data_IF_150290466763
#
_entry.id   IF_150290466763
#
_cell.length_a   1.000
_cell.length_b   1.000
_cell.length_c   1.000
_cell.angle_alpha   90.00
_cell.angle_beta   90.00
_cell.angle_gamma   90.00
#
_symmetry.space_group_name_H-M   'P 1'
#
loop_
_entity.id
_entity.type
_entity.pdbx_description
1 polymer ?
#
# COMPACT_ATOMS: atom_id res chain seq x y z
N UNK A 1 10.08 -0.73 17.82
CA UNK A 1 9.91 0.02 18.30
C UNK A 1 8.01 0.89 18.08
N UNK A 2 7.02 0.03 18.37
CA UNK A 2 5.76 0.79 18.11
C UNK A 2 4.83 1.20 19.00
N UNK A 3 5.61 1.04 20.08
CA UNK A 3 5.07 1.63 21.00
C UNK A 3 4.74 3.31 21.63
N UNK A 4 4.69 4.09 20.65
CA UNK A 4 4.39 5.28 21.12
C UNK A 4 3.85 6.11 20.23
N UNK A 5 2.63 5.52 19.33
CA UNK A 5 1.77 5.76 19.02
C UNK A 5 0.79 4.85 19.04
N UNK A 6 -0.17 4.96 19.41
CA UNK A 6 -2.18 4.22 19.44
C UNK A 6 -2.01 3.44 18.63
N UNK A 7 -2.32 2.19 19.13
CA UNK A 7 -2.37 0.77 18.04
C UNK A 7 -3.09 1.26 16.43
N UNK A 8 -2.40 1.29 15.55
CA UNK A 8 -3.05 1.02 14.64
C UNK A 8 -4.24 0.23 14.38
N UNK A 9 -5.37 1.15 13.21
CA UNK A 9 -6.70 0.46 13.28
C UNK A 9 -6.65 -1.05 12.69
N UNK A 10 -7.41 -1.77 12.68
CA UNK A 10 -7.84 -3.09 12.10
C UNK A 10 -7.79 -2.37 10.63
N UNK A 11 -8.97 -1.36 10.62
CA UNK A 11 -9.11 -0.80 8.98
C UNK A 11 -8.31 0.55 9.01
N UNK A 12 -8.44 0.82 7.41
CA UNK A 12 -7.19 1.67 6.64
C UNK A 12 -8.27 2.35 6.08
N UNK A 13 -8.07 4.24 5.83
CA UNK A 13 -8.82 4.05 4.90
C UNK A 13 -7.73 4.76 3.32
N UNK A 14 -8.01 3.79 2.50
CA UNK A 14 -7.34 4.97 1.20
C UNK A 14 -7.86 5.29 0.41
N UNK A 15 -7.10 6.29 -0.16
CA UNK A 15 -7.67 7.49 -0.99
C UNK A 15 -7.23 7.35 -2.38
N UNK A 16 -6.74 6.29 -2.99
CA UNK A 16 -6.71 6.25 -4.51
C UNK A 16 -7.81 6.21 -5.45
N UNK A 17 -9.27 6.01 -4.63
CA UNK A 17 -10.33 5.86 -5.94
C UNK A 17 -10.95 7.58 -5.82
N UNK A 18 -11.61 7.29 -7.13
CA UNK A 18 -12.51 8.43 -7.63
C UNK A 18 -11.42 9.50 -8.74
N UNK A 19 -12.03 10.41 -9.19
CA UNK A 19 -11.21 11.28 -10.26
C UNK A 19 -10.41 12.88 -9.28
N UNK A 20 -10.03 13.12 -10.03
CA UNK A 20 -9.12 14.60 -9.72
C UNK A 20 -9.61 15.55 -9.27
N UNK A 21 -11.04 15.65 -8.62
CA UNK A 21 -12.01 16.57 -9.28
C UNK A 21 -12.47 17.47 -7.44
N UNK A 22 -13.04 18.16 -7.50
CA UNK A 22 -13.47 18.89 -6.08
C UNK A 22 -14.67 18.30 -5.44
N UNK A 23 -15.58 18.05 -6.29
CA UNK A 23 -16.54 16.87 -5.38
C UNK A 23 -16.57 15.79 -4.78
N UNK A 24 -15.35 15.12 -5.33
CA UNK A 24 -14.70 13.78 -5.01
C UNK A 24 -13.81 14.36 -3.53
N UNK A 25 -12.97 15.39 -4.04
CA UNK A 25 -12.36 16.03 -2.83
C UNK A 25 -13.16 16.03 -1.45
N UNK A 26 -14.45 16.62 -1.73
CA UNK A 26 -15.32 17.44 -0.73
C UNK A 26 -15.87 15.09 -0.21
N UNK A 27 -16.42 14.81 -0.87
CA UNK A 27 -17.03 13.26 -0.46
C UNK A 27 -15.84 12.65 0.04
N UNK A 28 -14.13 12.72 0.07
CA UNK A 28 -13.22 12.27 0.79
C UNK A 28 -13.02 12.70 1.75
N UNK A 29 -13.27 14.55 2.07
CA UNK A 29 -13.24 14.83 3.18
C UNK A 29 -13.54 14.49 4.54
N UNK A 30 -15.16 14.24 4.17
CA UNK A 30 -16.46 13.22 4.88
C UNK A 30 -15.75 12.52 5.44
N UNK A 31 -15.53 11.22 4.54
CA UNK A 31 -15.42 10.00 4.74
C UNK A 31 -14.04 9.78 5.63
N UNK A 32 -13.16 10.74 5.40
CA UNK A 32 -11.57 11.01 6.18
C UNK A 32 -12.63 11.24 8.15
N UNK A 33 -12.76 12.25 7.93
CA UNK A 33 -13.16 12.86 9.31
C UNK A 33 -14.34 12.31 9.84
N UNK A 34 -15.05 11.48 9.15
CA UNK A 34 -16.14 10.34 9.65
C UNK A 34 -15.42 9.01 10.27
N UNK A 35 -14.25 8.52 9.27
CA UNK A 35 -13.56 7.49 9.91
C UNK A 35 -12.70 7.48 10.79
N UNK A 36 -11.81 9.15 11.22
CA UNK A 36 -11.47 9.65 12.35
C UNK A 36 -12.39 9.46 13.94
N UNK A 37 -13.81 9.94 13.80
CA UNK A 37 -14.56 9.85 14.49
C UNK A 37 -14.81 8.50 14.94
N UNK A 38 -14.82 7.53 14.31
CA UNK A 38 -15.29 6.50 14.56
C UNK A 38 -13.72 5.14 15.16
N UNK A 39 -12.98 6.43 15.13
CA UNK A 39 -11.03 5.76 15.56
C UNK A 39 -10.62 4.96 14.52
N UNK A 40 -10.80 5.32 13.37
CA UNK A 40 -9.98 5.14 12.16
C UNK A 40 -8.93 5.75 12.19
N UNK A 41 -7.66 5.73 12.48
CA UNK A 41 -6.23 6.27 12.87
C UNK A 41 -5.37 6.02 11.47
N UNK A 42 -5.49 5.38 10.59
CA UNK A 42 -4.50 5.32 9.24
C UNK A 42 -5.13 5.30 8.16
N UNK A 43 -4.38 5.91 7.58
CA UNK A 43 -4.35 6.52 6.19
C UNK A 43 -3.77 6.09 4.87
N UNK A 44 -3.95 5.43 3.84
CA UNK A 44 -2.89 5.50 3.23
C UNK A 44 -3.10 6.35 1.77
N UNK A 45 -2.45 6.80 1.47
CA UNK A 45 -1.99 8.00 0.27
C UNK A 45 -0.98 7.48 -0.43
N UNK A 46 -0.41 8.47 -1.76
CA UNK A 46 0.86 8.38 -2.50
C UNK A 46 0.72 9.59 -3.82
N UNK A 47 1.67 10.10 -3.80
CA UNK A 47 1.76 11.11 -4.98
C UNK A 47 1.16 10.65 -6.21
N UNK A 48 0.97 10.03 -6.57
CA UNK A 48 0.54 9.59 -8.06
C UNK A 48 -1.19 9.36 -7.59
N UNK A 49 -1.73 9.39 -6.37
CA UNK A 49 -3.00 8.90 -6.31
C UNK A 49 -3.60 10.01 -6.76
N UNK A 50 -4.93 10.17 -7.37
CA UNK A 50 -5.65 11.49 -7.88
C UNK A 50 -4.75 12.75 -8.00
N UNK A 51 -3.22 12.34 -8.69
CA UNK A 51 -2.76 13.36 -8.84
C UNK A 51 -2.28 14.46 -7.80
N UNK A 52 -1.97 13.96 -6.94
CA UNK A 52 -1.16 14.68 -5.84
C UNK A 52 -2.45 15.25 -4.59
N UNK A 53 -3.39 15.08 -5.19
CA UNK A 53 -4.84 15.41 -4.61
C UNK A 53 -5.15 15.24 -3.57
N UNK A 54 -4.55 13.43 -3.40
CA UNK A 54 -5.06 12.48 -2.23
C UNK A 54 -4.28 12.91 -1.04
N UNK A 55 -2.99 12.74 -1.11
CA UNK A 55 -2.36 13.34 0.27
C UNK A 55 -2.54 15.42 0.06
N UNK A 56 -2.55 15.99 -0.51
CA UNK A 56 -3.08 17.50 -0.16
C UNK A 56 -4.21 17.74 0.95
N UNK A 57 -5.09 17.05 0.65
CA UNK A 57 -6.75 16.47 1.13
C UNK A 57 -6.64 15.60 2.75
N UNK A 58 -5.61 15.35 2.66
CA UNK A 58 -5.02 14.47 3.80
C UNK A 58 -4.16 15.26 4.98
N UNK A 59 -3.32 16.19 4.20
CA UNK A 59 -2.28 17.24 4.99
C UNK A 59 -3.32 18.70 5.27
N UNK A 60 -4.50 18.72 4.69
CA UNK A 60 -5.57 19.59 5.76
C UNK A 60 -6.02 19.24 6.89
N UNK A 61 -6.77 17.63 7.21
CA UNK A 61 -7.27 17.44 7.91
C UNK A 61 -6.84 17.13 9.35
N UNK A 62 -5.33 16.95 8.94
CA UNK A 62 -4.52 15.88 9.85
C UNK A 62 -3.75 16.70 10.88
N UNK A 63 -4.07 18.03 10.39
CA UNK A 63 -3.37 19.23 11.41
C UNK A 63 -4.12 19.00 12.63
N UNK A 64 -5.29 18.92 13.17
CA UNK A 64 -5.91 18.75 14.43
C UNK A 64 -6.26 17.48 14.88
N UNK A 65 -5.62 16.39 14.23
CA UNK A 65 -5.61 15.06 15.27
C UNK A 65 -4.01 14.90 14.84
N UNK A 66 -3.47 14.68 16.55
CA UNK A 66 -2.17 14.56 16.37
C UNK A 66 -1.80 12.49 16.13
N UNK A 67 -2.91 11.66 16.46
CA UNK A 67 -2.53 10.46 16.61
C UNK A 67 -3.39 9.18 15.24
N UNK A 68 -2.86 10.67 13.83
CA UNK A 68 -2.79 9.91 12.66
C UNK A 68 -1.87 9.16 12.54
N UNK A 69 -2.02 7.66 11.72
CA UNK A 69 -0.71 7.01 11.06
C UNK A 69 -0.85 7.54 9.46
N UNK A 70 -0.15 8.13 9.24
CA UNK A 70 0.39 8.54 7.75
C UNK A 70 0.98 7.51 7.01
N UNK A 71 0.55 6.32 6.00
CA UNK A 71 1.24 5.85 4.75
C UNK A 71 1.27 6.34 3.50
N UNK A 72 2.27 6.52 3.31
CA UNK A 72 2.65 7.11 1.78
C UNK A 72 3.44 6.36 0.51
N UNK A 73 3.86 6.77 -0.37
CA UNK A 73 4.92 5.94 -1.26
C UNK A 73 5.71 6.26 -2.15
N UNK A 74 7.05 6.29 -2.58
CA UNK A 74 7.64 6.43 -4.05
C UNK A 74 7.78 5.29 -4.62
N UNK A 75 8.06 6.03 -6.09
CA UNK A 75 8.28 5.06 -7.23
C UNK A 75 7.74 5.52 -8.36
N UNK A 76 6.52 5.77 -8.29
CA UNK A 76 5.42 6.53 -9.71
C UNK A 76 5.39 8.03 -9.74
N UNK A 77 5.54 8.47 -10.86
CA UNK A 77 5.77 9.66 -11.10
C UNK A 77 4.22 10.17 -10.66
N UNK A 78 3.62 11.34 -10.31
CA UNK A 78 2.41 11.77 -9.83
C UNK A 78 2.62 13.23 -11.49
N UNK A 79 1.23 13.32 -12.07
CA UNK A 79 1.18 13.76 -13.31
C UNK A 79 0.26 15.21 -12.74
N UNK A 80 0.89 16.78 -12.69
CA UNK A 80 -0.22 17.42 -12.03
C UNK A 80 -0.06 18.18 -13.07
N UNK A 81 -1.28 17.90 -13.93
CA UNK A 81 -1.47 19.02 -14.84
C UNK A 81 -2.31 20.14 -14.67
N UNK A 82 -2.45 20.45 -13.74
CA UNK A 82 -3.13 21.56 -13.47
C UNK A 82 -3.13 22.98 -13.99
N UNK A 83 -1.81 23.67 -14.25
CA UNK A 83 -1.13 24.25 -14.82
C UNK A 83 -0.47 23.89 -16.19
N UNK A 84 -0.82 23.02 -16.67
CA UNK A 84 -0.35 22.72 -17.77
C UNK A 84 -0.90 22.14 -19.39
N UNK A 85 -0.68 22.51 -20.36
CA UNK A 85 -1.54 22.24 -21.68
C UNK A 85 -0.05 21.54 -22.26
N UNK A 86 0.69 20.81 -21.64
CA UNK A 86 1.80 20.13 -21.84
C UNK A 86 1.17 18.51 -22.11
N UNK A 87 2.02 17.22 -22.84
CA UNK A 87 1.49 16.14 -22.86
C UNK A 87 2.36 15.38 -21.63
N UNK A 88 2.25 14.07 -21.40
CA UNK A 88 3.24 13.26 -20.37
C UNK A 88 4.62 13.39 -21.04
N UNK A 89 5.15 13.31 -21.70
CA UNK A 89 6.68 13.31 -22.43
C UNK A 89 6.83 14.80 -22.05
N UNK A 90 6.39 16.02 -22.41
CA UNK A 90 7.15 17.35 -21.99
C UNK A 90 7.25 17.63 -20.98
N UNK A 91 5.81 16.98 -20.17
CA UNK A 91 6.26 17.32 -18.60
C UNK A 91 7.03 16.31 -18.13
N UNK A 92 7.00 15.10 -17.87
CA UNK A 92 8.67 14.35 -17.75
C UNK A 92 9.74 15.08 -17.91
N UNK A 93 9.88 15.38 -19.37
CA UNK A 93 10.97 15.69 -19.41
C UNK A 93 11.52 17.45 -18.72
N UNK A 94 10.45 18.44 -18.34
CA UNK A 94 10.49 19.87 -17.68
C UNK A 94 10.48 19.58 -16.31
N UNK A 95 10.12 18.64 -15.81
CA UNK A 95 9.88 18.79 -14.18
C UNK A 95 10.95 17.54 -13.74
N UNK A 96 11.33 17.04 -14.46
CA UNK A 96 12.36 15.77 -13.86
C UNK A 96 13.50 15.56 -14.65
N UNK A 97 13.61 15.03 -15.91
CA UNK A 97 14.84 14.90 -16.98
C UNK A 97 15.97 16.11 -16.62
N UNK A 98 14.97 17.35 -16.83
CA UNK A 98 16.05 18.55 -17.07
C UNK A 98 16.64 19.48 -15.49
N UNK A 99 16.07 18.44 -14.34
CA UNK A 99 16.34 18.86 -13.72
C UNK A 99 17.48 17.92 -12.87
N UNK A 100 18.01 16.53 -13.73
CA UNK A 100 18.75 15.63 -13.35
C UNK A 100 18.19 14.48 -11.91
N UNK A 101 16.74 14.31 -11.93
CA UNK A 101 16.23 13.54 -11.35
C UNK A 101 16.35 12.39 -11.75
N UNK A 102 16.34 11.82 -12.79
CA UNK A 102 16.35 10.84 -13.37
C UNK A 102 17.35 11.11 -15.08
N UNK A 103 17.41 9.90 -15.46
CA UNK A 103 17.90 9.79 -17.48
C UNK A 103 16.70 9.35 -17.92
N UNK A 104 16.77 9.19 -19.00
CA UNK A 104 15.30 8.11 -19.95
C UNK A 104 15.75 6.92 -19.54
N UNK A 105 17.01 6.02 -18.90
CA UNK A 105 17.20 5.19 -19.25
C UNK A 105 16.87 4.23 -18.11
N UNK A 106 16.84 5.42 -16.81
CA UNK A 106 16.30 5.06 -15.46
C UNK A 106 14.68 5.06 -15.29
N UNK A 107 14.37 5.49 -16.71
CA UNK A 107 12.86 5.75 -16.31
C UNK A 107 12.08 4.89 -16.75
N UNK A 108 10.63 4.21 -16.26
CA UNK A 108 10.03 3.42 -16.88
C UNK A 108 8.63 4.04 -17.41
N UNK A 109 9.03 4.19 -18.78
CA UNK A 109 7.99 5.47 -19.82
C UNK A 109 6.29 4.26 -19.96
N UNK A 110 6.14 3.42 -19.46
CA UNK A 110 5.01 2.48 -19.05
C UNK A 110 4.43 2.53 -17.68
N UNK A 111 4.83 2.32 -17.19
CA UNK A 111 4.80 2.61 -15.43
C UNK A 111 4.72 4.18 -15.11
N UNK A 112 5.12 5.05 -15.69
CA UNK A 112 5.63 6.17 -15.54
C UNK A 112 6.39 5.91 -13.77
N UNK A 113 7.60 5.50 -13.68
CA UNK A 113 7.79 4.91 -12.53
C UNK A 113 9.47 5.24 -12.22
N UNK A 114 9.98 5.46 -11.62
CA UNK A 114 11.72 5.47 -11.24
C UNK A 114 11.93 5.45 -9.55
N UNK A 115 13.22 4.56 -9.66
CA UNK A 115 13.47 4.40 -8.35
C UNK A 115 14.88 4.50 -8.22
N UNK A 116 15.19 6.31 -8.94
CA UNK A 116 16.56 7.02 -8.71
C UNK A 116 16.56 7.91 -7.15
N UNK A 117 17.09 7.42 -6.72
CA UNK A 117 17.40 8.15 -5.69
C UNK A 117 17.26 9.62 -5.42
N UNK A 118 17.41 10.35 -6.62
CA UNK A 118 17.54 11.79 -6.05
C UNK A 118 15.92 12.18 -6.89
N UNK A 119 14.94 11.42 -7.36
CA UNK A 119 13.81 11.44 -7.52
C UNK A 119 13.08 10.93 -6.52
N UNK A 120 13.55 9.89 -5.77
CA UNK A 120 12.54 9.80 -4.47
C UNK A 120 13.17 10.74 -3.54
N UNK A 121 14.15 11.31 -3.45
CA UNK A 121 14.12 12.41 -2.69
C UNK A 121 13.44 13.78 -2.87
N UNK A 122 13.28 13.99 -3.78
CA UNK A 122 12.65 15.33 -4.52
C UNK A 122 11.05 15.50 -4.16
N UNK A 123 10.46 13.67 -4.85
CA UNK A 123 9.06 13.42 -4.49
C UNK A 123 8.65 13.24 -2.85
N UNK A 124 9.99 12.76 -1.65
CA UNK A 124 9.65 12.68 -0.31
C UNK A 124 9.21 14.55 0.24
N UNK A 125 10.00 15.03 -0.28
CA UNK A 125 10.11 16.51 -0.07
C UNK A 125 9.07 17.07 -0.23
N UNK A 126 8.10 16.57 -1.67
CA UNK A 126 6.87 17.24 -1.94
C UNK A 126 5.44 16.54 -0.86
N UNK A 127 5.52 15.33 -0.76
CA UNK A 127 4.86 14.38 0.01
C UNK A 127 4.80 14.72 1.32
N UNK A 128 5.94 15.54 1.65
CA UNK A 128 5.69 15.97 2.89
C UNK A 128 5.05 17.77 3.47
N UNK A 129 5.47 17.44 2.51
CA UNK A 129 5.00 19.56 2.05
C UNK A 129 3.55 19.46 1.84
N UNK A 130 2.72 18.19 1.04
CA UNK A 130 1.18 18.20 0.51
C UNK A 130 0.85 17.58 1.88
N UNK A 131 1.31 16.70 2.59
CA UNK A 131 1.51 16.06 3.67
C UNK A 131 0.75 16.94 5.24
N UNK A 132 1.91 18.25 4.67
CA UNK A 132 1.61 19.27 6.20
C UNK A 132 2.27 18.86 7.20
N UNK A 133 3.55 18.00 7.28
CA UNK A 133 4.01 17.00 8.01
C UNK A 133 5.42 17.12 7.83
N UNK A 134 6.50 16.63 9.07
CA UNK A 134 7.99 16.96 8.56
C UNK A 134 8.61 14.99 9.00
N UNK A 135 7.07 14.43 9.01
CA UNK A 135 7.65 12.50 8.81
C UNK A 135 6.38 11.87 8.32
N UNK A 136 7.21 10.87 7.89
CA UNK A 136 5.72 10.05 7.49
C UNK A 136 6.25 8.73 8.17
N UNK A 137 5.02 8.04 8.93
CA UNK A 137 4.99 7.01 9.74
C UNK A 137 5.20 5.64 9.04
N UNK A 138 4.97 5.84 7.76
CA UNK A 138 5.22 4.26 6.62
C UNK A 138 5.29 4.71 5.67
N UNK A 139 6.74 4.65 4.99
CA UNK A 139 6.55 4.94 3.39
C UNK A 139 7.20 3.37 2.95
N UNK A 140 6.39 3.56 1.45
CA UNK A 140 6.19 2.12 0.82
C UNK A 140 7.03 2.64 -0.47
N UNK A 141 7.95 1.40 -0.95
CA UNK A 141 8.44 1.02 -2.19
C UNK A 141 7.26 0.78 -2.76
N UNK A 142 7.11 1.49 -4.19
CA UNK A 142 5.27 1.30 -4.59
C UNK A 142 5.68 0.52 -6.33
N UNK A 143 5.34 -0.78 -5.72
CA UNK A 143 5.43 -1.69 -6.59
C UNK A 143 6.72 -2.31 -7.27
N UNK A 144 7.86 -2.07 -6.97
CA UNK A 144 9.49 -2.45 -7.11
C UNK A 144 9.61 -3.94 -8.29
N UNK A 145 8.17 -4.19 -8.91
CA UNK A 145 8.48 -5.36 -9.54
C UNK A 145 8.44 -4.66 -11.05
N UNK A 146 8.24 -3.67 -10.98
CA UNK A 146 7.84 -2.89 -12.26
C UNK A 146 9.05 -2.99 -12.88
N UNK A 147 10.08 -2.07 -12.23
CA UNK A 147 11.36 -2.00 -12.08
C UNK A 147 12.34 -3.62 -12.43
N UNK A 148 11.62 -4.29 -11.43
CA UNK A 148 12.49 -5.52 -11.46
C UNK A 148 12.59 -6.49 -13.18
N UNK A 149 10.97 -6.02 -13.75
CA UNK A 149 10.58 -6.80 -14.94
C UNK A 149 11.61 -5.68 -15.99
N UNK A 150 11.52 -4.20 -15.85
CA UNK A 150 12.62 -3.60 -17.07
C UNK A 150 13.37 -3.94 -16.76
N UNK A 151 14.27 -4.32 -15.99
CA UNK A 151 15.91 -3.89 -15.99
C UNK A 151 16.45 -5.09 -15.70
N UNK A 152 15.90 -5.92 -15.10
CA UNK A 152 16.68 -7.28 -14.89
C UNK A 152 16.98 -8.03 -13.81
N UNK A 153 17.34 -8.75 -12.80
CA UNK A 153 17.84 -9.00 -11.78
C UNK A 153 19.16 -8.24 -11.31
N UNK A 154 19.64 -8.25 -11.83
CA UNK A 154 21.13 -7.43 -11.32
C UNK A 154 21.11 -6.18 -11.33
N UNK A 155 20.57 -5.55 -12.07
CA UNK A 155 20.72 -3.72 -12.50
C UNK A 155 19.32 -3.38 -11.38
N UNK A 156 18.06 -4.47 -10.90
CA UNK A 156 17.33 -4.30 -9.81
C UNK A 156 18.23 -4.27 -8.52
N UNK A 157 18.71 -5.04 -8.14
CA UNK A 157 19.72 -5.33 -7.42
C UNK A 157 20.48 -4.39 -6.65
N UNK A 158 21.36 -3.89 -7.83
CA UNK A 158 22.19 -2.63 -7.65
C UNK A 158 21.28 -1.46 -7.20
N UNK A 159 19.89 -1.19 -8.45
CA UNK A 159 19.26 -0.09 -7.84
C UNK A 159 18.71 0.06 -6.36
N UNK A 160 17.85 -1.35 -6.13
CA UNK A 160 17.39 -1.70 -4.80
C UNK A 160 18.45 -1.17 -3.22
N UNK A 161 19.75 -1.54 -3.42
CA UNK A 161 21.04 -1.28 -2.90
C UNK A 161 21.25 0.15 -2.19
N UNK A 162 20.83 0.91 -3.54
CA UNK A 162 20.99 2.29 -3.23
C UNK A 162 20.16 3.00 -2.70
N UNK A 163 18.25 2.16 -3.12
CA UNK A 163 17.29 2.89 -2.55
C UNK A 163 17.33 2.61 -0.71
N UNK A 164 17.85 1.27 -0.63
CA UNK A 164 18.06 0.98 0.58
C UNK A 164 18.86 1.89 1.55
N UNK A 165 20.10 2.59 0.75
CA UNK A 165 21.23 3.43 2.05
C UNK A 165 20.36 4.81 1.61
N UNK A 166 19.61 5.24 0.79
CA UNK A 166 18.90 6.68 0.92
C UNK A 166 17.76 6.25 1.98
N UNK A 167 16.82 4.92 1.99
CA UNK A 167 15.85 5.25 2.97
C UNK A 167 16.79 5.13 4.69
N UNK A 168 17.90 4.51 4.92
CA UNK A 168 18.81 4.59 5.91
C UNK A 168 18.61 6.18 5.98
N UNK A 169 19.10 6.46 5.31
CA UNK A 169 19.63 8.67 5.81
C UNK A 169 17.80 9.39 6.01
N UNK A 170 17.03 8.58 5.80
CA UNK A 170 15.86 9.01 5.99
C UNK A 170 15.33 9.06 7.16
N UNK A 171 15.36 7.73 7.52
CA UNK A 171 15.36 6.98 8.83
C UNK A 171 16.20 7.86 10.13
N UNK A 172 17.43 7.84 9.59
CA UNK A 172 18.37 8.67 10.80
C UNK A 172 18.10 10.31 10.43
N UNK A 173 17.52 10.67 9.81
CA UNK A 173 17.12 12.01 9.76
C UNK A 173 15.41 12.07 10.33
N UNK A 174 14.82 11.16 10.50
CA UNK A 174 13.40 10.92 11.39
C UNK A 174 12.85 11.71 10.00
N UNK A 175 12.83 11.33 9.10
CA UNK A 175 12.22 12.11 7.62
C UNK A 175 10.75 10.37 7.39
N UNK A 176 11.51 9.38 7.44
CA UNK A 176 10.82 8.15 7.45
C UNK A 176 10.69 7.45 8.80
N UNK A 177 9.80 7.03 9.49
CA UNK A 177 10.02 6.60 10.67
C UNK A 177 9.80 4.96 10.36
N UNK A 178 9.29 4.21 9.54
CA UNK A 178 9.06 3.01 9.19
C UNK A 178 9.14 3.06 7.30
N UNK A 179 9.27 1.96 6.77
CA UNK A 179 9.28 1.64 5.52
C UNK A 179 8.13 0.00 5.31
N UNK A 180 8.29 -0.26 4.26
CA UNK A 180 7.35 -1.34 3.53
C UNK A 180 7.59 -1.30 1.81
N UNK A 181 6.96 -2.35 1.27
CA UNK A 181 7.04 -2.95 0.45
C UNK A 181 5.57 -2.91 -0.22
N UNK A 182 5.00 -1.96 -0.88
CA UNK A 182 3.89 -1.99 -1.75
C UNK A 182 3.97 -2.91 -2.88
N UNK A 183 3.18 -3.44 -3.15
CA UNK A 183 2.88 -4.57 -4.35
C UNK A 183 1.17 -4.54 -4.99
N UNK A 184 1.78 -5.11 -6.10
CA UNK A 184 0.45 -6.06 -7.07
C UNK A 184 0.30 -7.16 -6.78
N UNK A 185 1.31 -8.08 -7.80
CA UNK A 185 0.91 -8.90 -8.07
C UNK A 185 2.68 -9.43 -7.75
N UNK A 186 3.42 -8.72 -7.48
CA UNK A 186 5.25 -8.98 -7.23
C UNK A 186 5.64 -10.09 -6.96
N UNK A 187 5.18 -10.43 -5.42
CA UNK A 187 5.44 -11.64 -4.83
C UNK A 187 4.51 -12.94 -5.44
N UNK A 188 3.45 -12.74 -6.00
CA UNK A 188 2.58 -13.87 -6.32
C UNK A 188 3.50 -14.35 -7.61
N UNK A 189 3.95 -13.69 -8.40
CA UNK A 189 4.28 -14.20 -10.17
C UNK A 189 5.21 -15.43 -10.30
N UNK A 190 4.00 -15.65 -11.12
CA UNK A 190 4.47 -17.31 -11.31
C UNK A 190 6.10 -17.21 -12.23
N UNK A 191 6.43 -16.10 -12.91
CA UNK A 191 8.05 -16.27 -13.44
C UNK A 191 8.59 -15.72 -12.54
N UNK A 192 9.86 -16.53 -11.95
CA UNK A 192 10.76 -16.67 -11.21
C UNK A 192 11.26 -14.82 -11.61
N UNK A 193 11.24 -14.77 -12.84
CA UNK A 193 12.16 -13.61 -13.18
C UNK A 193 11.66 -11.95 -12.94
N UNK A 194 10.42 -12.36 -13.01
CA UNK A 194 9.87 -11.02 -12.41
C UNK A 194 9.23 -11.05 -10.88
N UNK A 195 9.41 -12.40 -10.66
CA UNK A 195 8.98 -12.37 -8.84
C UNK A 195 9.82 -11.94 -7.61
N UNK A 196 9.70 -11.21 -6.63
CA UNK A 196 9.81 -10.28 -5.81
C UNK A 196 10.45 -11.45 -4.37
N UNK A 197 11.36 -11.40 -4.00
CA UNK A 197 11.47 -12.55 -2.50
C UNK A 197 11.94 -11.69 -1.51
N UNK A 198 10.91 -11.80 -0.66
CA UNK A 198 10.64 -11.08 0.63
C UNK A 198 12.38 -10.98 1.33
N UNK A 199 13.11 -12.48 1.18
CA UNK A 199 14.09 -12.65 1.81
C UNK A 199 15.49 -11.63 0.93
N UNK A 200 14.96 -11.24 0.06
CA UNK A 200 16.08 -9.91 -0.69
C UNK A 200 15.80 -9.07 -0.18
N UNK A 201 14.57 -8.59 0.08
CA UNK A 201 14.39 -7.08 1.16
C UNK A 201 14.95 -7.43 2.43
N UNK A 202 14.85 -8.60 3.61
CA UNK A 202 15.12 -8.33 4.79
C UNK A 202 16.43 -8.65 4.53
N UNK A 203 17.58 -9.50 3.63
CA UNK A 203 18.61 -9.15 3.03
C UNK A 203 18.89 -8.00 3.30
N UNK A 204 18.67 -6.72 2.23
CA UNK A 204 18.81 -5.71 1.71
C UNK A 204 19.02 -4.82 3.71
N UNK A 205 17.91 -4.90 4.00
CA UNK A 205 17.18 -4.28 5.28
C UNK A 205 18.69 -4.40 6.42
N UNK A 206 18.85 -5.39 6.73
CA UNK A 206 20.08 -6.16 7.80
C UNK A 206 20.88 -5.58 6.81
N UNK A 207 21.81 -5.51 5.87
CA UNK A 207 23.18 -5.05 5.71
C UNK A 207 23.20 -3.79 5.77
N UNK A 208 21.98 -2.67 5.54
CA UNK A 208 21.88 -1.57 5.64
C UNK A 208 21.48 -1.45 7.38
N UNK A 209 21.40 -1.91 8.09
CA UNK A 209 20.97 -1.53 9.73
C UNK A 209 19.87 -0.33 10.04
N UNK A 210 19.04 -1.65 9.24
CA UNK A 210 17.10 -0.91 9.26
C UNK A 210 16.49 -2.02 9.01
N UNK A 211 17.02 -3.01 9.16
CA UNK A 211 16.10 -4.15 9.90
C UNK A 211 15.11 -3.80 10.55
N UNK A 212 14.87 -3.16 11.77
CA UNK A 212 13.73 -3.02 12.86
C UNK A 212 12.73 -2.23 11.80
N UNK A 213 13.03 -1.34 11.27
CA UNK A 213 12.13 -0.16 10.66
C UNK A 213 11.27 -0.94 9.26
N UNK A 214 12.06 -1.96 8.76
CA UNK A 214 11.54 -2.83 7.80
C UNK A 214 10.29 -3.56 8.19
N UNK A 215 8.86 -3.41 8.21
CA UNK A 215 7.77 -3.30 8.89
C UNK A 215 6.51 -3.78 8.32
N UNK A 216 6.51 -3.56 7.52
CA UNK A 216 5.47 -3.72 7.00
C UNK A 216 5.68 -4.55 4.73
N UNK A 217 4.64 -5.11 4.50
CA UNK A 217 3.92 -5.23 2.85
C UNK A 217 2.59 -5.33 2.78
N UNK A 218 2.19 -3.90 1.53
CA UNK A 218 0.88 -3.95 1.10
C UNK A 218 0.58 -4.74 0.10
N UNK A 219 -0.33 -5.40 -0.14
CA UNK A 219 -0.37 -6.35 -1.50
C UNK A 219 -2.23 -6.71 -1.65
N UNK A 220 -2.92 -6.78 -2.87
CA UNK A 220 -4.23 -7.21 -2.72
C UNK A 220 -4.65 -8.20 -2.09
N UNK A 221 -5.58 -8.64 -1.36
CA UNK A 221 -6.30 -9.63 -0.60
C UNK A 221 -7.34 -9.46 -0.68
N UNK A 222 -8.17 -10.12 -1.19
CA UNK A 222 -9.71 -10.61 -1.21
C UNK A 222 -9.98 -11.40 -1.42
N UNK A 223 -11.70 -11.58 -1.22
CA UNK A 223 -12.48 -13.57 -1.91
C UNK A 223 -11.70 -14.07 -3.39
N UNK A 224 -11.82 -12.93 -4.21
CA UNK A 224 -11.09 -13.34 -5.71
C UNK A 224 -9.84 -13.27 -5.68
N UNK A 225 -8.87 -13.20 -4.34
CA UNK A 225 -7.07 -12.57 -5.00
C UNK A 225 -6.76 -13.40 -3.31
N UNK A 226 -6.65 -14.51 -3.69
CA UNK A 226 -6.16 -15.43 -1.97
C UNK A 226 -4.76 -15.97 -2.50
N UNK A 227 -3.76 -15.38 -3.08
CA UNK A 227 -2.78 -15.59 -3.60
C UNK A 227 -1.58 -15.76 -2.63
N UNK A 228 -1.89 -14.97 -1.77
CA UNK A 228 -0.71 -14.73 -0.52
C UNK A 228 -0.92 -15.99 0.24
N UNK A 229 -2.17 -16.76 0.55
CA UNK A 229 -2.48 -17.43 1.39
C UNK A 229 -1.97 -19.03 0.19
N UNK A 230 -2.41 -19.06 -1.39
CA UNK A 230 -2.75 -20.15 -1.43
C UNK A 230 -1.23 -20.79 -2.63
N UNK A 231 -0.28 -19.33 -3.18
CA UNK A 231 0.65 -19.87 -4.03
C UNK A 231 2.28 -19.58 -3.13
N UNK A 232 2.42 -20.85 -3.59
CA UNK A 232 3.71 -21.14 -2.57
C UNK A 232 4.93 -20.54 -3.36
N UNK A 233 4.88 -19.16 -3.05
CA UNK A 233 6.12 -18.32 -4.82
C UNK A 233 7.07 -17.80 -3.82
N UNK A 234 7.45 -17.87 -2.11
CA UNK A 234 8.49 -17.53 -1.70
C UNK A 234 9.61 -18.31 -1.05
N UNK A 235 10.99 -18.36 -1.30
CA UNK A 235 11.85 -19.69 -1.32
C UNK A 235 12.60 -19.36 0.34
N UNK A 236 12.73 -19.78 1.31
CA UNK A 236 12.83 -19.66 2.68
C UNK A 236 13.49 -20.86 2.84
N UNK A 237 14.29 -20.93 3.80
CA UNK A 237 14.71 -22.18 4.06
C UNK A 237 14.57 -23.62 3.68
N UNK A 238 15.37 -23.32 2.14
CA UNK A 238 15.37 -24.56 1.28
C UNK A 238 14.15 -24.94 0.66
N UNK A 239 13.06 -23.84 1.00
CA UNK A 239 11.49 -24.40 0.82
C UNK A 239 10.93 -23.60 -0.22
N UNK A 240 9.44 -23.86 -0.64
CA UNK A 240 8.73 -22.50 -1.15
C UNK A 240 7.90 -22.00 -0.15
N UNK A 241 7.11 -21.73 0.43
CA UNK A 241 6.01 -20.95 1.38
C UNK A 241 5.31 -19.58 0.62
N UNK A 242 4.24 -19.78 1.35
CA UNK A 242 3.06 -18.54 1.01
C UNK A 242 3.67 -17.57 1.70
N UNK A 243 3.62 -16.06 0.83
CA UNK A 243 3.74 -14.99 1.13
C UNK A 243 2.93 -14.51 2.98
N UNK A 244 2.32 -14.99 3.06
CA UNK A 244 1.69 -15.42 4.78
C UNK A 244 2.58 -15.88 5.78
N UNK A 245 2.98 -16.95 5.39
CA UNK A 245 4.21 -17.67 6.36
C UNK A 245 5.38 -17.38 6.14
N UNK A 246 6.13 -16.64 5.10
CA UNK A 246 7.27 -15.47 4.86
C UNK A 246 6.81 -14.50 5.87
N UNK A 247 6.22 -13.61 5.94
CA UNK A 247 6.03 -12.52 6.95
C UNK A 247 5.56 -13.09 8.50
N UNK A 248 5.16 -14.28 8.83
CA UNK A 248 5.02 -14.50 9.91
C UNK A 248 6.20 -15.06 10.15
N UNK A 249 7.52 -15.55 9.52
CA UNK A 249 8.47 -15.84 9.90
C UNK A 249 9.51 -14.70 10.24
N UNK A 250 9.30 -13.50 9.06
CA UNK A 250 9.93 -12.29 9.31
C UNK A 250 9.41 -11.32 10.37
N UNK A 251 8.43 -11.17 10.63
CA UNK A 251 7.57 -10.54 11.97
C UNK A 251 7.22 -9.41 11.19
N UNK A 252 6.70 -9.22 9.78
CA UNK A 252 6.64 -8.44 9.12
C UNK A 252 4.79 -8.45 8.91
N UNK A 253 4.72 -6.78 8.68
CA UNK A 253 3.30 -6.92 8.74
C UNK A 253 2.20 -6.84 7.56
N UNK A 254 1.45 -7.69 7.39
CA UNK A 254 0.45 -7.53 6.50
C UNK A 254 -0.53 -6.76 6.26
N UNK A 255 -0.82 -5.35 5.20
CA UNK A 255 -1.63 -4.38 5.09
C UNK A 255 -2.29 -4.79 3.67
N UNK A 256 -3.32 -5.19 3.45
CA UNK A 256 -4.47 -5.46 2.58
C UNK A 256 -4.82 -4.15 1.64
N UNK A 257 -5.04 -4.31 0.29
CA UNK A 257 -5.48 -3.48 -0.52
C UNK A 257 -6.62 -3.89 -1.40
N UNK A 258 -7.84 -3.44 -2.10
CA UNK A 258 -8.70 -3.86 -2.66
C UNK A 258 -9.60 -4.74 -2.25
N UNK A 259 -10.35 -4.76 -1.13
CA UNK A 259 -10.85 -6.09 -0.40
C UNK A 259 -12.40 -6.13 -1.00
N UNK A 260 -12.18 -5.23 -1.80
CA UNK A 260 -13.17 -5.21 -2.81
C UNK A 260 -13.52 -5.96 -4.42
N UNK A 261 -12.20 -6.70 -4.45
CA UNK A 261 -12.08 -6.63 -6.02
C UNK A 261 -12.13 -5.85 -7.12
N UNK A 262 -12.01 -4.32 -6.79
CA UNK A 262 -11.82 -2.86 -7.42
C UNK A 262 -13.42 -3.15 -7.86
N UNK A 263 -14.43 -3.50 -6.79
CA UNK A 263 -16.05 -3.82 -7.26
C UNK A 263 -16.37 -4.87 -8.00
N UNK A 264 -15.46 -5.65 -8.22
CA UNK A 264 -15.96 -6.58 -9.18
C UNK A 264 -16.93 -7.91 -7.88
N UNK A 265 -16.80 -7.43 -6.82
CA UNK A 265 -17.73 -8.46 -5.59
C UNK A 265 -19.24 -8.21 -5.97
N UNK A 266 -19.18 -6.86 -6.53
CA UNK A 266 -20.73 -6.56 -6.74
C UNK A 266 -21.73 -7.75 -7.28
N UNK A 267 -21.20 -7.82 -8.54
CA UNK A 267 -21.59 -8.74 -9.21
C UNK A 267 -21.80 -10.21 -9.81
N UNK A 268 -20.95 -10.85 -8.11
CA UNK A 268 -20.28 -12.08 -8.42
C UNK A 268 -21.84 -12.65 -7.17
N UNK A 269 -22.30 -13.69 -7.56
CA UNK A 269 -23.15 -14.72 -6.55
C UNK A 269 -22.17 -15.21 -6.01
N UNK A 270 -21.77 -15.33 -4.66
CA UNK A 270 -20.86 -15.95 -3.68
C UNK A 270 -21.27 -17.86 -3.50
N UNK A 271 -20.50 -18.66 -3.90
CA UNK A 271 -20.75 -20.26 -3.05
C UNK A 271 -21.57 -19.98 -1.87
N UNK A 272 -22.44 -21.00 -1.41
CA UNK A 272 -23.31 -21.12 -0.35
C UNK A 272 -22.11 -21.13 0.97
N UNK A 273 -21.14 -21.65 0.61
CA UNK A 273 -20.23 -21.86 1.92
C UNK A 273 -19.57 -20.36 2.44
N UNK A 274 -19.49 -19.15 1.55
CA UNK A 274 -19.15 -18.12 2.05
C UNK A 274 -20.24 -17.32 2.24
N UNK A 275 -21.55 -17.29 1.85
CA UNK A 275 -22.78 -16.59 2.34
C UNK A 275 -22.87 -17.22 3.74
N UNK A 276 -22.50 -18.42 4.24
CA UNK A 276 -22.93 -19.49 5.38
C UNK A 276 -21.97 -19.26 6.58
N UNK A 277 -21.13 -18.70 6.02
CA UNK A 277 -19.12 -18.44 6.98
C UNK A 277 -19.07 -17.38 6.96
N UNK A 278 -19.20 -15.97 6.28
CA UNK A 278 -19.42 -14.74 6.56
C UNK A 278 -20.36 -13.76 7.03
N UNK A 279 -20.46 -13.01 8.25
CA UNK A 279 -21.38 -11.98 8.13
C UNK A 279 -21.23 -10.74 7.53
N UNK A 280 -22.88 -10.71 6.75
CA UNK A 280 -23.16 -9.54 5.80
C UNK A 280 -24.11 -9.39 5.48
N UNK A 281 -25.08 -8.36 5.18
CA UNK A 281 -26.40 -8.17 4.78
C UNK A 281 -26.32 -8.20 3.12
N UNK A 282 -24.97 -8.04 2.54
CA UNK A 282 -24.77 -7.87 1.19
C UNK A 282 -23.30 -8.09 0.78
N UNK A 283 -22.72 -8.38 -0.35
CA UNK A 283 -21.28 -8.98 -0.64
C UNK A 283 -20.44 -8.10 -0.44
N UNK A 284 -20.60 -6.31 -0.27
CA UNK A 284 -19.69 -5.80 0.53
C UNK A 284 -19.20 -6.32 1.92
N UNK A 285 -20.23 -6.54 2.66
CA UNK A 285 -19.53 -6.65 4.11
C UNK A 285 -19.13 -8.03 4.17
N UNK A 286 -19.84 -9.09 3.59
CA UNK A 286 -18.85 -10.48 3.71
C UNK A 286 -17.81 -10.56 2.78
N UNK A 287 -17.41 -9.73 1.84
CA UNK A 287 -16.37 -9.48 1.65
C UNK A 287 -15.06 -9.40 2.46
N UNK A 288 -15.73 -8.22 2.94
CA UNK A 288 -14.94 -7.57 4.27
C UNK A 288 -14.99 -8.53 5.75
N UNK A 289 -15.56 -8.99 6.35
CA UNK A 289 -15.94 -10.25 7.07
C UNK A 289 -14.87 -11.29 6.30
N UNK A 290 -14.70 -11.84 5.22
CA UNK A 290 -13.55 -12.67 4.99
C UNK A 290 -12.21 -12.39 5.21
N UNK A 291 -11.88 -10.62 4.99
CA UNK A 291 -10.64 -10.19 5.33
C UNK A 291 -10.52 -10.07 6.67
N UNK A 292 -11.09 -9.66 7.27
CA UNK A 292 -11.22 -9.70 8.99
C UNK A 292 -10.81 -11.06 9.45
N UNK A 293 -11.52 -11.82 8.96
CA UNK A 293 -11.34 -13.39 8.70
C UNK A 293 -9.80 -14.03 9.08
N UNK A 294 -9.32 -13.56 7.80
CA UNK A 294 -8.22 -13.74 7.36
C UNK A 294 -6.50 -13.88 8.10
N UNK A 295 -6.04 -14.70 8.70
CA UNK A 295 -4.36 -15.13 9.80
C UNK A 295 -3.42 -13.76 9.26
N UNK A 296 -2.91 -13.19 10.17
CA UNK A 296 -2.04 -12.70 9.99
C UNK A 296 -2.50 -10.77 9.10
N UNK A 297 -3.24 -10.72 8.74
CA UNK A 297 -3.76 -9.52 8.16
C UNK A 297 -4.01 -8.35 9.16
N UNK A 298 -3.21 -7.62 9.23
CA UNK A 298 -2.77 -6.51 10.13
C UNK A 298 -3.71 -5.70 10.13
N UNK A 299 -4.20 -4.92 8.68
CA UNK A 299 -4.82 -3.72 8.57
C UNK A 299 -5.75 -3.58 6.68
N UNK A 300 -6.47 -3.45 7.05
CA UNK A 300 -7.47 -3.46 5.63
C UNK A 300 -7.57 -2.59 5.35
N UNK A 301 -7.17 -2.12 3.92
CA UNK A 301 -7.42 -0.60 3.55
C UNK A 301 -8.43 -0.78 2.77
N UNK A 302 -9.51 0.03 2.88
CA UNK A 302 -10.64 0.67 2.23
C UNK A 302 -10.65 1.62 1.49
N UNK A 303 -10.86 1.53 -0.14
CA UNK A 303 -10.86 2.17 -1.14
C UNK A 303 -12.43 3.00 -0.94
N UNK A 304 -12.75 3.94 -0.67
CA UNK A 304 -13.91 4.60 -0.67
C UNK A 304 -14.20 6.14 -1.07
N UNK A 305 -14.96 6.56 -1.49
CA UNK A 305 -15.59 7.96 -1.51
C UNK A 305 -17.16 7.91 -0.66
N UNK A 306 -17.56 7.12 -0.78
CA UNK A 306 -18.79 6.57 -0.05
C UNK A 306 -18.88 6.79 1.33
N UNK A 307 -19.87 7.31 1.78
CA UNK A 307 -20.26 7.38 3.72
C UNK A 307 -21.05 5.96 3.66
N UNK A 308 -21.83 5.51 2.73
CA UNK A 308 -22.57 4.37 3.00
C UNK A 308 -21.34 3.05 2.76
N UNK A 309 -20.69 3.25 2.48
CA UNK A 309 -19.76 1.92 2.59
C UNK A 309 -18.90 1.69 3.82
N UNK A 310 -18.33 3.16 4.18
CA UNK A 310 -17.85 3.03 5.60
C UNK A 310 -18.64 2.49 6.62
N UNK A 311 -20.14 3.51 6.81
CA UNK A 311 -20.85 2.41 7.23
C UNK A 311 -20.79 0.91 7.29
N UNK A 312 -21.04 0.89 6.20
CA UNK A 312 -21.25 -1.09 6.10
C UNK A 312 -19.90 -1.69 6.87
N UNK A 313 -18.87 -1.02 6.86
CA UNK A 313 -17.32 -1.50 6.85
C UNK A 313 -17.53 -1.53 7.98
N UNK A 314 -17.64 -0.89 9.07
CA UNK A 314 -17.73 0.25 10.59
C UNK A 314 -18.72 -1.22 11.53
N UNK A 315 -19.75 -1.18 10.57
CA UNK A 315 -20.44 -2.52 11.32
C UNK A 315 -19.90 -3.99 10.57
N UNK A 316 -19.37 -4.01 9.94
CA UNK A 316 -19.01 -5.34 10.03
C UNK A 316 -17.56 -5.84 10.56
N UNK A 317 -16.98 -4.30 10.94
CA UNK A 317 -15.72 -4.51 11.74
C UNK A 317 -16.07 -4.85 13.45
N UNK A 318 -17.51 -3.92 13.88
CA UNK A 318 -18.09 -4.20 14.97
C UNK A 318 -18.56 -5.53 15.42
N UNK A 319 -18.41 -6.53 14.13
CA UNK A 319 -19.09 -8.15 14.72
C UNK A 319 -17.78 -8.77 15.03
N UNK A 320 -18.46 -9.35 16.36
CA UNK A 320 -17.49 -9.78 17.42
C UNK A 320 -17.50 -11.72 16.43
N UNK A 321 -17.93 -11.92 15.64
CA UNK A 321 -17.66 -13.23 15.17
C UNK A 321 -16.51 -14.09 14.03
N UNK A 322 -15.93 -13.36 13.60
CA UNK A 322 -14.51 -12.83 12.65
C UNK A 322 -13.23 -14.18 13.48
N UNK A 323 -13.19 -15.31 12.49
CA UNK A 323 -12.27 -15.96 13.01
C UNK A 323 -11.43 -16.72 12.06
N UNK A 324 -10.23 -17.44 12.24
CA UNK A 324 -9.55 -17.93 11.65
C UNK A 324 -9.92 -19.11 11.03
N UNK A 325 -10.81 -19.94 11.83
CA UNK A 325 -11.39 -21.08 11.79
C UNK A 325 -12.33 -20.98 10.87
N UNK A 326 -13.05 -20.04 10.56
CA UNK A 326 -13.86 -20.15 9.69
C UNK A 326 -13.18 -19.63 7.91
N UNK A 327 -12.18 -19.14 8.08
CA UNK A 327 -11.57 -18.66 6.90
C UNK A 327 -10.49 -19.90 6.48
N UNK A 328 -10.20 -20.58 7.49
CA UNK A 328 -9.63 -22.01 6.92
C UNK A 328 -10.34 -23.08 6.68
N UNK A 329 -11.93 -22.68 7.09
CA UNK A 329 -12.71 -23.96 6.60
C UNK A 329 -12.98 -23.68 4.93
N UNK A 330 -12.57 -22.89 4.36
CA UNK A 330 -13.12 -22.23 2.73
C UNK A 330 -11.88 -23.04 2.18
N UNK A 331 -10.64 -23.56 2.77
CA UNK A 331 -9.95 -24.14 1.83
C UNK A 331 -9.60 -25.37 1.80
N UNK A 332 -9.84 -25.82 3.30
CA UNK A 332 -9.84 -27.05 3.86
C UNK A 332 -11.25 -28.51 3.09
N UNK A 333 -11.76 -28.07 2.14
CA UNK A 333 -12.86 -28.67 1.22
C UNK A 333 -12.10 -29.92 -0.42
#
# INVERSE_FOLDING_TARGET
MFESKNKISKLSIGLYQGADTDSIDKELTQVIMKAIDFGINNFDVAPNYRNTRSENILGKLIQKNKDIYISTKGGFIPFDFSNTNINEDQYIQDMYISKGLFDKESFDSYYFQSFNTEYLEYELKKSLLRLNTNKIDLYYLHNPEYLLAMVGHLRYKEVMLNVFKWLRVKIENNQIVNFGISTWDGFFESDSNKRLQLDDFISLSIKNGIRDNFVAIQFPFNILKTDAFTKATQYIDNKFISLIRATEKYSIKCFTSAPFGQGKINDIKFPAIINESFYGKNNFQKALAFCLSAPNIHTIILGTSKLAHLDDAIETLNYNGHSETLFYNIFNK
#
